data_IF_211701777095
#
_entry.id   IF_211701777095
#
_cell.length_a   1.000
_cell.length_b   1.000
_cell.length_c   1.000
_cell.angle_alpha   90.00
_cell.angle_beta   90.00
_cell.angle_gamma   90.00
#
_symmetry.space_group_name_H-M   'P 1'
#
loop_
_entity.id
_entity.type
_entity.pdbx_description
1 polymer ?
#
# COMPACT_ATOMS: atom_id res chain seq x y z
N UNK A 1 -4.79 4.17 -9.58
CA UNK A 1 -4.28 5.30 -9.02
C UNK A 1 -4.69 6.13 -8.11
N UNK A 2 -5.43 6.67 -8.67
CA UNK A 2 -5.89 7.41 -7.61
C UNK A 2 -6.21 7.50 -6.19
N UNK A 3 -6.19 6.44 -5.57
CA UNK A 3 -6.46 5.90 -4.25
C UNK A 3 -5.14 5.92 -3.63
N UNK A 4 -4.26 4.89 -4.57
CA UNK A 4 -2.38 5.21 -4.24
C UNK A 4 -1.92 6.32 -4.22
N UNK A 5 -2.07 6.96 -4.86
CA UNK A 5 -1.42 9.07 -5.07
C UNK A 5 -2.08 9.56 -4.16
N UNK A 6 -3.33 9.68 -3.64
CA UNK A 6 -3.86 10.18 -2.63
C UNK A 6 -3.34 9.78 -1.02
N UNK A 7 -2.84 8.79 -1.35
CA UNK A 7 -2.72 7.56 0.21
C UNK A 7 -1.55 8.52 0.18
N UNK A 8 -0.67 8.29 -0.62
CA UNK A 8 1.28 8.91 -0.99
C UNK A 8 0.89 10.40 -0.08
N UNK A 9 0.17 11.32 -1.28
CA UNK A 9 0.20 12.28 -0.60
C UNK A 9 -0.39 13.22 0.95
N UNK A 10 -1.36 12.07 0.98
CA UNK A 10 -2.16 12.49 2.35
C UNK A 10 -0.91 11.99 4.05
N UNK A 11 -0.11 11.22 3.48
CA UNK A 11 0.83 10.56 4.11
C UNK A 11 1.89 11.47 4.02
N UNK A 12 2.52 12.50 2.73
CA UNK A 12 3.87 13.14 2.53
C UNK A 12 2.84 14.82 3.73
N UNK A 13 1.69 14.85 3.71
CA UNK A 13 1.44 16.29 4.46
C UNK A 13 1.32 15.57 5.88
N UNK A 14 1.21 15.13 6.30
CA UNK A 14 0.96 14.28 7.59
C UNK A 14 2.75 14.42 8.63
N UNK A 15 3.68 14.40 7.22
CA UNK A 15 4.92 14.28 7.44
C UNK A 15 5.07 15.59 7.65
N UNK A 16 4.50 16.85 7.14
CA UNK A 16 5.06 17.98 6.65
C UNK A 16 6.12 17.70 5.24
N UNK A 17 6.21 17.03 4.50
CA UNK A 17 7.64 16.49 4.00
C UNK A 17 6.90 16.34 2.32
N UNK A 18 7.87 16.12 1.39
CA UNK A 18 7.90 15.98 -0.53
C UNK A 18 8.62 14.56 -0.63
N UNK A 19 8.05 14.23 -1.96
CA UNK A 19 8.13 12.99 -1.79
C UNK A 19 8.61 12.33 -3.42
N UNK A 20 8.74 11.24 -4.01
CA UNK A 20 9.07 10.84 -5.00
C UNK A 20 7.77 9.67 -5.16
N UNK A 21 6.47 9.48 -6.36
CA UNK A 21 6.07 8.59 -6.84
C UNK A 21 6.37 7.77 -7.48
N UNK A 22 7.37 7.00 -7.94
CA UNK A 22 7.63 5.75 -8.65
C UNK A 22 6.96 4.72 -8.59
N UNK A 23 6.01 4.22 -10.07
CA UNK A 23 5.16 3.04 -10.10
C UNK A 23 5.30 2.23 -10.89
N UNK A 24 5.28 1.11 -10.71
CA UNK A 24 5.45 -0.05 -11.84
C UNK A 24 5.00 0.18 -13.06
N UNK A 25 3.42 0.31 -13.26
CA UNK A 25 2.85 0.41 -14.07
C UNK A 25 1.64 0.90 -14.53
N UNK A 26 1.20 2.06 -15.51
CA UNK A 26 0.36 2.00 -15.57
C UNK A 26 -0.11 1.85 -17.73
N UNK A 27 -1.11 1.35 -17.58
CA UNK A 27 -1.18 0.33 -19.04
C UNK A 27 -1.62 1.62 -20.15
N UNK A 28 -2.66 2.81 -19.15
CA UNK A 28 -2.85 3.99 -20.20
C UNK A 28 -1.73 5.08 -19.85
N UNK A 29 -0.20 4.86 -20.03
CA UNK A 29 1.06 5.62 -20.78
C UNK A 29 1.02 6.98 -19.85
N UNK A 30 2.02 7.65 -20.13
CA UNK A 30 2.19 8.42 -19.72
C UNK A 30 1.35 10.07 -19.44
N UNK A 31 0.48 9.87 -20.74
CA UNK A 31 -0.74 10.67 -20.85
C UNK A 31 -1.63 10.75 -19.49
N UNK A 32 -1.79 9.72 -18.78
CA UNK A 32 -2.10 9.55 -17.50
C UNK A 32 -1.56 10.15 -16.44
N UNK A 33 -0.39 10.00 -16.30
CA UNK A 33 0.68 10.48 -15.69
C UNK A 33 1.00 12.06 -15.39
N UNK A 34 0.78 12.62 -16.71
CA UNK A 34 0.97 13.83 -17.26
C UNK A 34 -0.33 14.99 -16.44
N UNK A 35 -1.50 14.01 -17.05
CA UNK A 35 -2.52 14.70 -15.90
C UNK A 35 -3.00 14.84 -14.75
N UNK A 36 -2.37 13.43 -13.91
CA UNK A 36 -2.36 13.71 -12.45
C UNK A 36 -1.63 14.38 -12.61
N UNK A 37 -0.45 14.78 -12.17
CA UNK A 37 0.64 15.66 -11.83
C UNK A 37 0.27 17.18 -12.33
N UNK A 38 -0.06 17.65 -13.49
CA UNK A 38 -1.10 18.83 -13.82
C UNK A 38 -2.26 19.20 -13.06
N UNK A 39 -3.13 18.15 -12.93
CA UNK A 39 -4.41 18.63 -12.93
C UNK A 39 -4.71 17.95 -11.38
N UNK A 40 -3.82 17.15 -10.74
CA UNK A 40 -4.27 15.86 -9.65
C UNK A 40 -5.43 15.30 -9.48
N UNK A 41 -6.07 14.90 -8.52
CA UNK A 41 -6.93 13.74 -8.02
C UNK A 41 -8.55 14.24 -7.95
N UNK A 42 -9.33 13.73 -8.60
CA UNK A 42 -10.30 13.63 -7.97
C UNK A 42 -11.43 12.76 -7.64
N UNK A 43 -11.45 13.15 -6.07
CA UNK A 43 -12.15 12.24 -5.18
C UNK A 43 -13.18 13.00 -4.37
N UNK A 44 -14.44 12.38 -4.47
CA UNK A 44 -15.69 12.23 -4.06
C UNK A 44 -15.94 13.78 -4.06
N UNK A 45 -16.10 14.45 -4.70
CA UNK A 45 -16.83 16.13 -5.63
C UNK A 45 -15.41 16.87 -4.88
N UNK A 46 -14.01 16.54 -4.92
CA UNK A 46 -13.16 17.46 -3.71
C UNK A 46 -11.96 17.33 -5.25
N UNK A 47 -11.60 18.03 -5.61
CA UNK A 47 -9.96 18.59 -6.06
C UNK A 47 -9.08 18.03 -5.45
N UNK A 48 -8.00 17.59 -5.36
CA UNK A 48 -6.72 17.37 -4.88
C UNK A 48 -5.78 17.30 -5.59
N UNK A 49 -5.03 18.91 -5.64
CA UNK A 49 -3.56 18.75 -6.01
C UNK A 49 -2.55 18.16 -5.17
N UNK A 50 -1.64 17.54 -6.17
CA UNK A 50 -0.81 15.99 -5.71
C UNK A 50 0.79 16.64 -6.28
N UNK A 51 1.17 17.90 -6.58
CA UNK A 51 2.33 18.70 -7.09
C UNK A 51 2.91 19.26 -6.18
N UNK A 52 2.28 19.43 -4.48
CA UNK A 52 2.51 20.76 -4.01
C UNK A 52 3.01 20.12 -2.76
N UNK A 53 3.17 18.44 -2.92
CA UNK A 53 3.85 17.25 -2.35
C UNK A 53 5.36 16.04 -2.95
N UNK A 54 3.70 15.68 -4.02
CA UNK A 54 4.42 14.62 -5.04
C UNK A 54 5.61 15.63 -5.86
N UNK A 55 6.76 15.47 -5.72
CA UNK A 55 7.79 16.60 -6.49
C UNK A 55 8.01 15.68 -8.23
N UNK A 56 7.84 14.41 -8.42
CA UNK A 56 8.19 13.64 -9.44
C UNK A 56 7.23 12.43 -9.36
N UNK A 57 6.58 12.22 -10.54
CA UNK A 57 6.16 10.89 -10.84
C UNK A 57 7.34 10.03 -12.14
N UNK A 58 7.53 8.71 -11.82
CA UNK A 58 8.17 8.52 -12.67
C UNK A 58 7.13 6.69 -12.63
N UNK A 59 7.80 5.88 -13.67
CA UNK A 59 7.03 4.73 -14.10
C UNK A 59 8.35 4.36 -14.93
N UNK A 60 8.41 3.39 -14.98
CA UNK A 60 9.43 1.81 -15.81
C UNK A 60 9.20 1.23 -16.65
N UNK A 61 9.94 1.09 -17.86
CA UNK A 61 9.58 0.95 -18.93
C UNK A 61 9.80 -1.13 -18.69
N UNK A 62 8.71 -1.89 -19.24
CA UNK A 62 9.02 -3.53 -19.09
C UNK A 62 10.36 -3.77 -19.25
N UNK A 63 11.03 -4.57 -18.35
CA UNK A 63 12.35 -5.54 -18.19
C UNK A 63 12.94 -4.27 -17.98
N UNK A 64 12.63 -3.04 -17.74
CA UNK A 64 13.65 -1.63 -17.70
C UNK A 64 14.36 -1.48 -15.99
N UNK A 65 13.76 -2.51 -15.37
CA UNK A 65 14.18 -1.71 -13.78
C UNK A 65 14.19 -2.36 -12.97
N UNK A 66 15.26 -2.82 -12.25
CA UNK A 66 15.46 -3.70 -10.90
C UNK A 66 14.59 -3.16 -9.49
N UNK A 67 14.09 -1.77 -9.96
CA UNK A 67 13.06 -1.33 -8.62
C UNK A 67 11.75 -1.68 -9.22
N UNK A 68 11.07 -1.92 -10.23
CA UNK A 68 10.14 -2.83 -10.88
C UNK A 68 10.31 -4.33 -10.77
N UNK A 69 11.25 -4.68 -11.08
CA UNK A 69 11.63 -6.03 -9.97
C UNK A 69 11.82 -6.56 -8.63
N UNK A 70 12.02 -5.37 -7.66
CA UNK A 70 12.37 -5.38 -6.45
C UNK A 70 10.89 -4.96 -6.15
N UNK A 71 9.79 -3.93 -6.19
CA UNK A 71 8.14 -3.67 -6.66
C UNK A 71 7.57 -5.38 -6.60
N UNK A 72 7.83 -6.03 -7.32
CA UNK A 72 7.19 -7.11 -7.97
C UNK A 72 7.00 -8.29 -6.96
N UNK A 73 8.92 -8.30 -6.47
CA UNK A 73 8.80 -9.14 -5.38
C UNK A 73 8.24 -9.01 -4.03
N UNK A 74 8.37 -7.69 -3.74
CA UNK A 74 7.95 -7.12 -2.37
C UNK A 74 6.48 -7.50 -2.01
N UNK A 75 5.55 -7.39 -3.39
CA UNK A 75 4.26 -7.21 -3.73
C UNK A 75 3.68 -8.45 -3.15
N UNK A 76 4.33 -9.43 -4.42
CA UNK A 76 4.28 -10.66 -4.50
C UNK A 76 4.20 -11.66 -3.21
N UNK A 77 5.30 -10.88 -2.53
CA UNK A 77 5.62 -11.53 -1.56
C UNK A 77 4.40 -11.63 -0.01
N UNK A 78 4.24 -10.04 -0.46
CA UNK A 78 2.96 -9.17 0.46
C UNK A 78 1.83 -10.63 -0.02
N UNK A 79 1.15 -10.76 -1.11
CA UNK A 79 0.02 -11.10 -1.71
C UNK A 79 0.16 -12.61 -1.21
N UNK A 80 1.26 -13.34 -1.18
CA UNK A 80 1.37 -14.73 -0.35
C UNK A 80 1.30 -14.57 0.98
N UNK A 81 1.77 -13.74 1.92
CA UNK A 81 1.21 -13.53 3.14
C UNK A 81 0.11 -13.29 3.11
N UNK A 82 -0.95 -12.56 2.56
CA UNK A 82 -2.44 -12.06 2.83
C UNK A 82 -3.18 -13.50 2.38
N UNK A 83 -2.63 -14.20 1.14
CA UNK A 83 -3.57 -15.72 0.52
C UNK A 83 -3.08 -16.58 2.26
N UNK A 84 -2.06 -16.80 2.04
CA UNK A 84 -1.73 -17.54 3.60
C UNK A 84 -2.74 -17.06 4.60
N UNK A 85 -2.17 -16.09 5.02
CA UNK A 85 -3.71 -15.56 6.35
C UNK A 85 -4.88 -15.97 5.69
N UNK A 86 -5.51 -16.33 5.01
CA UNK A 86 -7.08 -16.43 4.61
C UNK A 86 -7.05 -18.15 4.27
N UNK A 87 -5.70 -19.19 4.43
CA UNK A 87 -5.58 -20.77 4.62
C UNK A 87 -5.43 -21.02 3.30
N UNK A 88 -4.56 -20.17 2.23
CA UNK A 88 -4.14 -20.78 1.31
C UNK A 88 -2.37 -20.72 0.78
N UNK A 89 -1.73 -21.24 1.99
CA UNK A 89 -0.11 -21.05 1.78
C UNK A 89 0.51 -21.69 2.64
N UNK A 90 1.81 -21.80 3.28
CA UNK A 90 2.29 -22.43 4.33
C UNK A 90 2.87 -21.23 5.31
N UNK A 91 2.36 -21.23 6.58
CA UNK A 91 1.96 -20.39 7.33
C UNK A 91 3.23 -20.23 7.97
N UNK A 92 4.64 -21.44 8.28
CA UNK A 92 5.83 -20.72 8.42
C UNK A 92 6.48 -19.93 7.74
N UNK A 93 5.98 -20.56 6.48
CA UNK A 93 7.13 -19.25 5.81
C UNK A 93 6.21 -17.57 5.03
N UNK A 94 4.75 -17.21 5.81
CA UNK A 94 4.48 -16.31 5.49
C UNK A 94 5.10 -15.53 7.26
N UNK A 95 4.88 -15.98 8.70
CA UNK A 95 5.61 -15.37 9.23
C UNK A 95 7.07 -15.33 9.21
N UNK A 96 8.18 -16.12 8.42
CA UNK A 96 9.02 -15.57 8.04
C UNK A 96 9.68 -14.39 7.18
N UNK A 97 8.76 -14.53 6.04
CA UNK A 97 8.76 -13.32 5.03
C UNK A 97 8.57 -12.05 5.55
N UNK A 98 7.26 -11.70 6.22
CA UNK A 98 6.81 -11.01 6.65
C UNK A 98 7.65 -9.30 7.44
N UNK A 99 8.10 -9.93 8.30
CA UNK A 99 8.95 -8.97 9.15
C UNK A 99 9.76 -8.24 8.20
N UNK A 100 10.27 -8.74 7.16
CA UNK A 100 11.12 -8.34 6.00
C UNK A 100 10.47 -7.46 4.87
N UNK A 101 9.12 -7.55 4.60
CA UNK A 101 8.30 -6.61 3.95
C UNK A 101 7.80 -5.59 4.70
N UNK A 102 7.63 -5.77 6.30
CA UNK A 102 6.81 -4.98 7.00
C UNK A 102 7.94 -3.65 7.01
N UNK A 103 9.43 -4.19 6.74
CA UNK A 103 10.47 -2.93 7.17
C UNK A 103 10.22 -1.73 5.46
N UNK A 104 9.75 -2.41 4.46
CA UNK A 104 9.87 -1.82 3.17
C UNK A 104 8.50 -1.65 3.09
N UNK A 105 7.52 -2.05 4.09
CA UNK A 105 6.01 -1.04 3.98
C UNK A 105 5.87 0.85 4.64
N UNK A 106 4.73 1.06 3.61
CA UNK A 106 4.56 2.13 5.30
C UNK A 106 4.05 2.04 5.77
N UNK A 107 4.80 1.95 7.05
CA UNK A 107 4.29 2.05 8.68
C UNK A 107 4.01 2.83 9.33
N UNK A 108 3.17 3.39 10.54
CA UNK A 108 2.70 4.54 11.02
C UNK A 108 3.53 3.72 12.39
N UNK A 109 4.84 4.64 12.98
CA UNK A 109 5.48 4.29 14.23
C UNK A 109 4.44 5.02 15.26
N UNK A 110 4.16 4.14 16.23
CA UNK A 110 2.98 3.84 17.79
C UNK A 110 4.15 4.35 18.45
N UNK A 111 3.46 5.06 19.52
CA UNK A 111 4.40 5.26 20.66
C UNK A 111 4.69 3.72 21.00
N UNK A 112 6.20 3.66 21.35
CA UNK A 112 6.83 2.20 21.73
C UNK A 112 7.54 1.89 20.75
N UNK A 113 7.77 2.16 19.72
CA UNK A 113 8.57 1.89 18.91
C UNK A 113 7.74 0.38 17.85
N UNK A 114 6.24 -0.04 18.13
CA UNK A 114 5.15 -0.56 17.58
C UNK A 114 4.73 0.36 16.27
N UNK A 115 5.02 -0.90 15.01
CA UNK A 115 4.31 -0.58 13.09
C UNK A 115 3.30 -1.12 13.69
N UNK A 116 2.05 0.18 12.92
CA UNK A 116 1.11 -0.11 12.67
C UNK A 116 0.83 0.20 10.90
N UNK A 117 0.88 -1.28 10.72
CA UNK A 117 0.19 -1.59 9.54
C UNK A 117 -0.91 -1.44 9.09
N UNK A 118 -1.69 -1.03 10.03
CA UNK A 118 -3.59 -1.16 9.89
C UNK A 118 -3.49 0.62 8.94
N UNK A 119 -3.82 0.84 7.83
CA UNK A 119 -4.47 1.56 7.36
C UNK A 119 -3.32 2.19 5.98
N UNK A 120 -1.98 1.81 6.10
CA UNK A 120 -0.97 2.27 4.91
C UNK A 120 -0.85 0.94 4.24
N UNK A 121 -0.16 1.03 3.13
CA UNK A 121 -0.11 -0.09 2.16
C UNK A 121 -1.16 -1.17 2.09
N UNK A 122 -2.10 -1.04 3.07
CA UNK A 122 -3.37 -1.83 2.65
C UNK A 122 -4.41 -0.72 3.07
N UNK A 123 -5.49 -1.00 1.79
CA UNK A 123 -6.95 0.15 1.74
C UNK A 123 -7.57 -0.67 1.38
N UNK A 124 -8.40 -0.87 2.42
CA UNK A 124 -9.86 -1.85 2.28
C UNK A 124 -10.72 -1.40 1.72
N UNK A 125 -11.06 -1.36 0.81
CA UNK A 125 -12.04 -1.10 -0.39
C UNK A 125 -13.70 -2.03 -0.76
N UNK A 126 -14.23 -2.23 -0.17
CA UNK A 126 -15.25 -0.46 0.35
C UNK A 126 -14.30 -0.59 1.53
N UNK A 127 -14.70 0.59 2.10
CA UNK A 127 -14.55 0.83 4.03
C UNK A 127 -15.31 -0.08 4.71
N UNK A 128 -14.56 -0.55 5.85
CA UNK A 128 -15.55 -2.19 6.61
C UNK A 128 -16.35 -1.22 7.41
N UNK A 129 -16.89 0.21 7.82
CA UNK A 129 -18.12 0.33 8.00
C UNK A 129 -19.16 0.80 7.09
N UNK A 130 -18.97 0.65 5.80
CA UNK A 130 -19.71 0.29 4.55
C UNK A 130 -19.83 -1.22 4.35
N UNK A 131 -19.45 -2.49 4.77
CA UNK A 131 -19.44 -3.24 4.19
C UNK A 131 -20.71 -3.97 5.02
N UNK A 132 -22.01 -3.79 4.38
CA UNK A 132 -23.23 -4.38 5.26
C UNK A 132 -23.24 -6.37 5.74
N UNK A 133 -22.63 -7.27 4.67
CA UNK A 133 -22.72 -8.16 5.06
C UNK A 133 -21.56 -8.70 6.02
N UNK A 134 -22.04 -9.13 7.26
CA UNK A 134 -21.05 -9.19 8.38
C UNK A 134 -20.10 -10.09 8.43
N UNK A 135 -20.10 -11.36 7.44
CA UNK A 135 -19.14 -12.75 6.98
C UNK A 135 -18.23 -11.72 6.19
N UNK A 136 -18.50 -11.50 5.23
CA UNK A 136 -17.55 -10.37 4.36
C UNK A 136 -16.69 -9.02 5.77
N UNK A 137 -17.20 -8.77 6.35
CA UNK A 137 -16.67 -7.48 7.44
C UNK A 137 -15.75 -8.90 8.26
N UNK A 138 -16.02 -9.66 8.89
CA UNK A 138 -15.17 -10.34 9.57
C UNK A 138 -14.15 -11.12 9.17
N UNK A 139 -14.17 -11.22 7.63
CA UNK A 139 -12.83 -11.67 6.91
C UNK A 139 -12.04 -10.64 6.44
N UNK A 140 -12.35 -9.15 6.53
CA UNK A 140 -11.50 -8.36 6.58
C UNK A 140 -10.62 -7.95 7.62
N UNK A 141 -11.59 -7.97 8.88
CA UNK A 141 -10.69 -8.08 10.34
C UNK A 141 -10.15 -9.20 10.56
N UNK A 142 -10.18 -10.07 10.26
CA UNK A 142 -9.77 -11.70 10.30
C UNK A 142 -8.26 -11.09 9.62
N UNK A 143 -8.69 -11.26 8.36
CA UNK A 143 -6.96 -10.28 7.82
C UNK A 143 -6.14 -9.82 8.53
N UNK A 144 -6.69 -8.39 9.09
CA UNK A 144 -5.91 -7.33 9.77
C UNK A 144 -5.43 -8.03 10.58
N UNK A 145 -5.99 -8.60 11.14
CA UNK A 145 -5.33 -9.37 12.93
C UNK A 145 -4.40 -10.71 12.26
N UNK A 146 -4.80 -11.34 11.31
CA UNK A 146 -3.23 -12.46 10.84
C UNK A 146 -2.24 -11.43 10.42
N UNK A 147 -2.58 -10.82 9.42
CA UNK A 147 -1.40 -10.14 9.30
C UNK A 147 -0.51 -9.09 10.16
N UNK A 148 -0.83 -8.90 11.20
CA UNK A 148 -0.18 -8.18 12.33
C UNK A 148 -0.16 -9.24 13.15
N UNK A 149 -0.24 -10.33 13.03
CA UNK A 149 0.25 -11.41 14.05
C UNK A 149 1.43 -12.23 13.43
N UNK A 150 1.77 -12.02 12.33
CA UNK A 150 3.02 -12.13 11.25
C UNK A 150 4.21 -10.91 11.51
N UNK A 151 3.57 -9.15 11.85
CA UNK A 151 4.81 -8.24 12.38
C UNK A 151 5.20 -8.73 14.04
N UNK A 152 4.28 -9.40 14.46
CA UNK A 152 5.01 -9.71 16.34
C UNK A 152 5.92 -10.58 16.06
N UNK A 153 7.21 -10.54 16.41
CA UNK A 153 8.45 -11.13 16.72
C UNK A 153 7.97 -12.48 17.56
N UNK A 154 8.46 -13.79 17.42
CA UNK A 154 8.14 -14.79 18.54
C UNK A 154 9.29 -14.23 19.32
N UNK A 155 9.04 -13.59 20.51
CA UNK A 155 10.04 -14.22 21.46
C UNK A 155 10.64 -15.13 21.74
#
# INVERSE_FOLDING_TARGET
MNTVTGAYRKMLSSEGTHGIMLMDRDNDRFDHLEYLFQHGLDMRGSHIRVDDRIMLFGMTNDNASNLSSAADIALGAFRYCVNTAVGDGREPVAREMFPNLAEIMWAKELAEGAQLFSGYGYHPRPKLDQIRVQSHRSRYDNLAAALNSYSIDPL
#
